data_IF_409895543946
#
_entry.id   IF_409895543946
#
_cell.length_a   1.000
_cell.length_b   1.000
_cell.length_c   1.000
_cell.angle_alpha   90.00
_cell.angle_beta   90.00
_cell.angle_gamma   90.00
#
_symmetry.space_group_name_H-M   'P 1'
#
loop_
_entity.id
_entity.type
_entity.pdbx_description
1 polymer ?
#
# COMPACT_ATOMS: atom_id res chain seq x y z
N UNK A 1 -35.85 56.80 -27.67
CA UNK A 1 -36.19 56.04 -26.61
C UNK A 1 -35.70 54.53 -26.89
N UNK A 2 -34.41 54.05 -26.15
CA UNK A 2 -33.71 53.04 -25.90
C UNK A 2 -33.03 51.99 -24.96
N UNK A 3 -34.06 51.64 -23.97
CA UNK A 3 -33.86 51.62 -22.70
C UNK A 3 -32.53 50.05 -23.25
N UNK A 4 -31.23 50.39 -22.19
CA UNK A 4 -30.11 49.41 -22.19
C UNK A 4 -30.92 48.67 -21.12
N UNK A 5 -30.91 47.56 -21.16
CA UNK A 5 -31.45 46.81 -20.08
C UNK A 5 -30.00 45.79 -19.36
N UNK A 6 -29.25 45.80 -18.04
CA UNK A 6 -28.41 45.50 -17.46
C UNK A 6 -28.88 44.11 -16.95
N UNK A 7 -28.14 42.94 -17.51
CA UNK A 7 -28.44 42.16 -16.98
C UNK A 7 -27.28 41.81 -15.90
N UNK A 8 -27.78 41.77 -14.84
CA UNK A 8 -26.62 41.24 -13.39
C UNK A 8 -26.96 39.68 -13.69
N UNK A 9 -25.98 39.15 -13.65
CA UNK A 9 -25.10 37.86 -13.73
C UNK A 9 -24.83 37.39 -12.08
N UNK A 10 -25.59 37.11 -11.46
CA UNK A 10 -25.29 36.32 -9.90
C UNK A 10 -24.39 35.65 -9.79
N UNK A 11 -23.36 35.69 -9.91
CA UNK A 11 -22.22 33.95 -9.77
C UNK A 11 -22.46 33.38 -8.43
N UNK A 12 -23.38 32.69 -8.34
CA UNK A 12 -23.48 31.72 -7.02
C UNK A 12 -22.32 30.73 -7.11
N UNK A 13 -21.30 31.46 -6.06
CA UNK A 13 -19.83 30.99 -5.43
C UNK A 13 -21.15 29.43 -5.16
N UNK A 14 -20.92 27.77 -5.55
CA UNK A 14 -20.48 26.98 -4.94
C UNK A 14 -19.63 26.87 -3.92
N UNK A 15 -19.55 27.47 -2.83
CA UNK A 15 -18.85 26.94 -1.12
C UNK A 15 -18.75 25.44 -1.29
N UNK A 16 -18.08 24.94 -1.71
CA UNK A 16 -17.64 23.26 -0.82
C UNK A 16 -18.02 23.28 0.75
N UNK A 17 -17.80 22.08 0.91
CA UNK A 17 -18.43 22.26 2.21
C UNK A 17 -16.56 21.98 2.95
N UNK A 18 -16.02 22.57 3.78
CA UNK A 18 -14.73 23.07 4.41
C UNK A 18 -14.94 21.24 5.32
N UNK A 19 -13.75 20.73 4.82
CA UNK A 19 -13.77 19.84 5.46
C UNK A 19 -12.97 19.98 7.02
N UNK A 20 -13.79 20.10 7.53
CA UNK A 20 -13.13 20.86 8.91
C UNK A 20 -13.29 19.59 10.04
N UNK A 21 -13.47 18.91 9.65
CA UNK A 21 -13.30 17.48 10.71
C UNK A 21 -11.74 16.31 10.39
N UNK A 22 -11.88 15.57 11.53
CA UNK A 22 -10.76 14.72 11.84
C UNK A 22 -10.94 13.70 10.35
N UNK A 23 -10.24 13.25 9.57
CA UNK A 23 -10.22 12.01 8.91
C UNK A 23 -8.92 11.34 8.80
N UNK A 24 -9.45 9.87 8.43
CA UNK A 24 -8.58 9.05 7.63
C UNK A 24 -7.93 9.05 6.35
N UNK A 25 -6.78 8.85 6.16
CA UNK A 25 -6.35 8.72 4.46
C UNK A 25 -7.02 7.43 3.90
N UNK A 26 -6.74 6.30 4.47
CA UNK A 26 -7.27 5.27 4.16
C UNK A 26 -8.81 5.03 4.66
N UNK A 27 -9.49 5.24 3.48
CA UNK A 27 -11.20 5.13 3.60
C UNK A 27 -11.76 3.10 3.53
N UNK A 28 -10.66 2.29 3.52
CA UNK A 28 -11.00 1.15 3.42
C UNK A 28 -9.86 0.03 3.47
N UNK A 29 -10.21 -1.27 4.53
CA UNK A 29 -9.10 -2.25 4.50
C UNK A 29 -9.67 -3.63 4.01
N UNK A 30 -9.05 -4.61 4.03
CA UNK A 30 -9.00 -5.93 3.94
C UNK A 30 -9.36 -6.02 5.41
N UNK A 31 -10.17 -7.99 5.85
CA UNK A 31 -9.48 -8.48 7.08
C UNK A 31 -8.25 -8.90 6.91
N UNK A 32 -8.06 -9.34 8.28
CA UNK A 32 -6.46 -10.05 8.57
C UNK A 32 -5.58 -8.91 8.13
N UNK A 33 -5.30 -8.19 6.93
CA UNK A 33 -4.52 -7.50 6.50
C UNK A 33 -3.53 -5.98 8.31
N UNK A 34 -2.87 -6.30 7.77
CA UNK A 34 -2.03 -5.40 8.02
C UNK A 34 -1.46 -3.81 7.28
N UNK A 35 -2.30 -3.04 7.76
CA UNK A 35 -2.43 -1.89 7.05
C UNK A 35 -1.63 -0.47 8.00
N UNK A 36 -1.49 0.79 7.03
CA UNK A 36 -1.31 2.02 7.59
C UNK A 36 -2.54 2.72 7.68
N UNK A 37 -2.71 2.97 9.09
CA UNK A 37 -4.12 3.70 9.33
C UNK A 37 -3.47 5.28 9.50
N UNK A 38 -3.77 6.37 8.76
CA UNK A 38 -3.12 7.83 9.03
C UNK A 38 -4.71 8.60 9.59
N UNK A 39 -4.12 8.90 10.23
CA UNK A 39 -5.41 10.23 10.85
C UNK A 39 -4.81 11.95 10.10
N UNK A 40 -5.71 11.83 9.89
CA UNK A 40 -5.12 13.85 9.10
C UNK A 40 -6.41 14.83 10.22
N UNK A 41 -5.50 15.49 10.66
CA UNK A 41 -6.20 16.57 11.61
C UNK A 41 -5.65 17.93 10.76
N UNK A 42 -6.89 18.57 10.20
CA UNK A 42 -6.82 19.89 9.10
C UNK A 42 -6.46 21.09 9.75
N UNK A 43 -6.93 21.18 11.13
CA UNK A 43 -6.79 22.69 11.45
C UNK A 43 -6.76 22.52 13.22
N UNK A 44 -6.53 23.59 13.53
CA UNK A 44 -6.64 23.69 15.13
C UNK A 44 -8.00 23.73 16.10
N UNK A 45 -8.29 23.71 16.77
CA UNK A 45 -9.88 24.13 17.48
C UNK A 45 -10.14 25.71 17.67
N UNK A 46 -11.21 25.91 17.22
CA UNK A 46 -12.00 27.06 17.15
C UNK A 46 -10.75 28.50 16.71
N UNK A 47 -9.79 28.02 15.87
CA UNK A 47 -8.77 28.80 16.26
C UNK A 47 -7.27 28.45 16.76
N UNK A 48 -7.32 28.05 17.63
CA UNK A 48 -6.55 27.43 18.66
C UNK A 48 -5.56 26.42 18.36
N UNK A 49 -3.96 26.46 18.29
CA UNK A 49 -3.20 25.16 18.10
C UNK A 49 -3.42 24.46 18.79
N UNK A 50 -3.22 23.33 17.91
CA UNK A 50 -3.49 21.94 19.00
C UNK A 50 -2.28 21.38 19.26
N UNK A 51 -2.51 20.96 20.69
CA UNK A 51 -1.23 20.13 21.70
C UNK A 51 -0.88 18.91 21.46
N UNK A 52 -2.53 18.42 21.62
CA UNK A 52 -2.50 16.88 21.59
C UNK A 52 -3.41 16.47 20.68
N UNK A 53 -3.63 14.91 20.61
CA UNK A 53 -4.71 14.22 19.83
C UNK A 53 -4.78 12.92 20.49
N UNK A 54 -5.73 12.47 20.62
CA UNK A 54 -6.12 11.54 21.41
C UNK A 54 -6.65 10.21 20.30
N UNK A 55 -6.25 9.42 20.06
CA UNK A 55 -6.78 7.94 19.36
C UNK A 55 -7.57 6.71 20.11
N UNK A 56 -8.56 6.89 20.11
CA UNK A 56 -9.07 5.30 20.97
C UNK A 56 -9.11 4.44 19.96
N UNK A 57 -8.53 3.21 19.20
CA UNK A 57 -8.61 2.29 18.54
C UNK A 57 -10.03 1.03 18.97
N UNK A 58 -10.85 0.81 18.21
CA UNK A 58 -11.89 0.46 17.82
C UNK A 58 -11.61 -1.22 18.33
N UNK A 59 -12.77 -1.80 18.39
CA UNK A 59 -12.50 -3.32 18.51
C UNK A 59 -12.56 -4.16 16.98
N UNK A 60 -11.77 -4.79 16.47
CA UNK A 60 -11.59 -5.63 15.05
C UNK A 60 -10.06 -4.80 14.88
N UNK A 61 -9.66 -4.16 16.01
CA UNK A 61 -8.26 -3.31 15.59
C UNK A 61 -6.94 -3.83 16.38
N UNK A 62 -6.01 -4.74 16.22
CA UNK A 62 -5.04 -4.96 16.78
C UNK A 62 -3.68 -4.99 16.69
N UNK A 63 -2.97 -4.94 17.35
CA UNK A 63 -1.13 -5.25 17.22
C UNK A 63 -1.11 -3.72 16.55
N UNK A 64 -1.49 -3.09 17.21
CA UNK A 64 -1.36 -1.66 16.43
C UNK A 64 0.06 -0.83 17.26
N UNK A 65 0.64 -0.47 16.04
CA UNK A 65 1.80 0.71 16.58
C UNK A 65 2.19 1.48 15.74
N UNK A 66 2.14 2.87 16.84
CA UNK A 66 2.14 4.05 16.90
C UNK A 66 3.64 4.80 15.76
N UNK A 67 3.36 5.58 14.93
CA UNK A 67 4.28 6.28 14.61
C UNK A 67 4.92 7.75 15.75
N UNK A 68 5.99 7.45 16.28
CA UNK A 68 6.67 8.16 17.06
C UNK A 68 6.92 9.19 16.13
N UNK A 69 6.37 10.80 16.44
CA UNK A 69 6.27 12.08 15.81
C UNK A 69 7.72 13.12 15.93
N UNK A 70 7.96 13.92 15.57
CA UNK A 70 9.32 14.52 16.31
C UNK A 70 8.20 15.72 16.73
N UNK A 71 8.94 16.22 18.16
CA UNK A 71 8.08 17.33 18.48
C UNK A 71 6.53 17.17 19.27
N UNK A 72 6.29 15.44 19.06
CA UNK A 72 5.25 15.02 20.08
C UNK A 72 5.75 14.32 20.93
N UNK A 73 5.10 13.77 22.12
CA UNK A 73 5.37 13.04 22.79
C UNK A 73 4.51 12.25 22.75
N UNK A 74 4.90 10.96 22.39
CA UNK A 74 3.96 9.63 22.41
C UNK A 74 3.76 8.31 23.77
N UNK A 75 2.27 8.53 24.02
CA UNK A 75 1.83 8.18 25.47
C UNK A 75 0.87 6.72 24.50
N UNK A 76 1.13 5.70 25.09
CA UNK A 76 0.47 4.37 24.80
C UNK A 76 -0.57 3.71 25.97
N UNK A 77 -1.54 3.04 26.00
CA UNK A 77 -2.65 2.45 26.84
C UNK A 77 -3.08 1.59 26.78
N UNK A 78 -2.63 0.09 27.23
CA UNK A 78 -2.91 -1.26 26.65
C UNK A 78 -4.22 -1.27 27.78
N UNK A 79 -5.39 -2.19 26.99
CA UNK A 79 -6.50 -2.77 27.70
C UNK A 79 -6.79 -4.32 27.35
N UNK A 80 -7.64 -4.68 27.51
CA UNK A 80 -8.33 -6.01 27.20
C UNK A 80 -9.16 -5.76 26.20
N UNK A 81 -9.29 -6.44 25.08
CA UNK A 81 -10.02 -6.66 24.15
C UNK A 81 -11.50 -7.57 24.32
N UNK A 82 -12.51 -6.74 23.80
CA UNK A 82 -14.17 -7.60 24.17
C UNK A 82 -13.78 -8.95 23.25
N UNK A 83 -12.97 -9.35 22.40
CA UNK A 83 -13.03 -10.85 21.84
C UNK A 83 -11.44 -10.76 21.54
N UNK A 84 -11.13 -11.80 22.34
CA UNK A 84 -9.50 -12.54 21.78
C UNK A 84 -9.38 -12.39 20.42
N UNK A 85 -8.11 -12.42 19.96
CA UNK A 85 -7.87 -12.05 18.81
C UNK A 85 -6.91 -13.26 18.46
N UNK A 86 -6.70 -14.11 17.49
CA UNK A 86 -5.45 -14.81 17.38
C UNK A 86 -4.16 -14.15 16.64
N UNK A 87 -3.13 -14.32 16.86
CA UNK A 87 -1.88 -13.73 16.08
C UNK A 87 -1.09 -14.99 15.70
N UNK A 88 -0.71 -15.25 14.86
CA UNK A 88 -0.07 -16.19 14.63
C UNK A 88 0.45 -17.43 15.42
N UNK A 89 -1.07 -17.95 15.87
CA UNK A 89 -1.84 -19.05 16.92
C UNK A 89 -1.31 -18.71 18.15
N UNK A 90 -0.99 -17.99 18.42
CA UNK A 90 -1.20 -16.99 19.86
C UNK A 90 -2.44 -16.17 20.13
N UNK A 91 -2.96 -16.72 20.85
CA UNK A 91 -4.52 -15.56 21.37
C UNK A 91 -3.53 -14.24 21.99
N UNK A 92 -4.13 -13.20 21.80
CA UNK A 92 -4.47 -11.77 22.53
C UNK A 92 -5.47 -11.75 22.94
N UNK A 93 -5.53 -11.63 24.20
CA UNK A 93 -6.39 -11.40 25.15
C UNK A 93 -6.42 -9.36 25.16
N UNK A 94 -5.32 -9.15 25.36
CA UNK A 94 -5.09 -7.90 25.10
C UNK A 94 -4.47 -7.08 24.46
N UNK A 95 -4.33 -5.54 24.02
CA UNK A 95 -3.16 -4.83 23.74
C UNK A 95 -4.01 -3.43 23.70
N UNK A 96 -3.26 -3.00 22.65
CA UNK A 96 -3.46 -1.06 22.59
C UNK A 96 -4.19 -0.82 22.46
N UNK A 97 -5.36 -0.26 23.34
CA UNK A 97 -7.03 0.76 23.31
C UNK A 97 -6.63 2.09 22.69
N UNK A 98 -5.90 3.31 23.78
CA UNK A 98 -5.45 4.47 22.92
C UNK A 98 -4.16 4.64 23.13
N UNK A 99 -3.90 6.04 22.19
CA UNK A 99 -2.40 6.36 21.60
C UNK A 99 -3.01 7.82 22.04
N UNK A 100 -1.91 8.71 22.53
CA UNK A 100 -2.03 9.90 22.41
C UNK A 100 -0.46 10.43 22.01
N UNK A 101 -0.72 11.49 21.02
CA UNK A 101 0.40 11.90 21.00
C UNK A 101 0.06 13.86 21.49
N UNK A 102 0.83 14.50 22.29
CA UNK A 102 0.90 15.43 23.02
C UNK A 102 1.81 16.60 23.20
N UNK A 103 2.23 17.82 23.42
CA UNK A 103 3.46 18.61 24.23
C UNK A 103 3.41 19.39 22.21
N UNK A 104 2.54 18.95 21.44
CA UNK A 104 2.53 19.55 19.58
C UNK A 104 2.26 20.90 19.72
N UNK A 105 2.30 21.32 18.45
CA UNK A 105 1.95 22.84 18.02
C UNK A 105 1.47 22.14 17.10
N UNK A 106 0.51 22.43 16.63
CA UNK A 106 0.01 22.27 14.76
C UNK A 106 -0.92 23.88 14.93
N UNK A 107 -0.62 24.69 14.81
CA UNK A 107 -0.95 25.94 14.13
C UNK A 107 -2.10 26.00 13.20
N UNK A 108 -3.47 27.09 13.72
CA UNK A 108 -5.36 26.41 12.90
C UNK A 108 -4.82 26.74 11.57
N UNK A 109 -3.54 27.13 10.81
CA UNK A 109 -3.63 27.81 9.25
C UNK A 109 -3.03 26.22 9.10
N UNK A 110 -2.94 25.13 9.70
CA UNK A 110 -2.33 24.14 8.80
C UNK A 110 -2.49 22.50 9.17
N UNK A 111 -2.69 22.12 8.47
CA UNK A 111 -2.96 20.42 8.91
C UNK A 111 -1.98 19.67 9.23
N UNK A 112 -2.19 18.64 9.71
CA UNK A 112 -0.68 17.80 9.99
C UNK A 112 -1.35 15.79 10.54
N UNK A 113 -0.33 14.76 10.16
CA UNK A 113 -1.07 13.46 10.10
C UNK A 113 -0.16 13.14 11.34
N UNK A 114 -1.31 12.14 11.93
CA UNK A 114 -0.74 11.04 12.68
C UNK A 114 -1.18 9.63 12.69
N UNK A 115 0.05 8.65 12.26
CA UNK A 115 0.21 7.35 11.84
C UNK A 115 0.11 6.20 12.66
N UNK A 116 -0.37 5.17 12.36
CA UNK A 116 -0.11 3.95 13.30
C UNK A 116 -0.04 2.75 12.26
N UNK A 117 0.50 2.00 12.12
CA UNK A 117 0.37 0.61 11.75
C UNK A 117 -0.61 -0.20 12.40
N UNK A 118 -1.48 -0.69 12.28
CA UNK A 118 -2.52 -1.75 12.81
C UNK A 118 -3.17 -2.90 11.89
N UNK A 119 -3.61 -4.08 12.29
CA UNK A 119 -4.06 -5.58 12.05
C UNK A 119 -5.88 -5.09 11.85
N UNK A 120 -6.33 -4.98 10.81
CA UNK A 120 -7.65 -5.94 11.08
C UNK A 120 -8.34 -6.92 11.23
N UNK A 121 -8.42 -7.18 11.90
CA UNK A 121 -8.97 -8.89 12.93
C UNK A 121 -9.48 -9.58 11.63
N UNK A 122 -9.33 -11.05 11.34
CA UNK A 122 -9.78 -11.67 10.44
C UNK A 122 -11.55 -11.91 10.33
N UNK A 123 -11.58 -12.08 11.65
CA UNK A 123 -13.27 -12.42 11.76
C UNK A 123 -13.76 -11.06 11.99
N UNK A 124 -13.44 -10.00 11.27
CA UNK A 124 -13.97 -8.20 11.27
C UNK A 124 -14.67 -8.72 9.79
N UNK A 125 -16.19 -8.78 9.70
CA UNK A 125 -16.53 -9.05 8.18
C UNK A 125 -16.05 -7.98 7.65
N UNK A 126 -16.36 -8.25 6.44
CA UNK A 126 -16.84 -7.14 5.42
C UNK A 126 -18.15 -6.67 5.13
N UNK A 127 -18.26 -4.93 4.90
CA UNK A 127 -19.17 -4.05 5.06
C UNK A 127 -19.45 -3.62 6.71
N UNK A 128 -18.50 -3.97 7.42
CA UNK A 128 -18.22 -3.49 8.98
C UNK A 128 -17.58 -1.70 8.44
N UNK A 129 -18.09 -1.35 9.14
CA UNK A 129 -17.12 0.28 9.45
C UNK A 129 -16.83 0.38 11.00
N UNK A 130 -15.63 0.41 10.90
CA UNK A 130 -14.73 0.47 11.86
C UNK A 130 -14.71 2.23 12.45
N UNK A 131 -14.96 2.49 13.51
CA UNK A 131 -14.55 4.20 13.79
C UNK A 131 -13.49 4.28 14.63
N UNK A 132 -12.82 5.05 14.84
CA UNK A 132 -12.01 5.39 15.36
C UNK A 132 -11.71 7.22 15.90
N UNK A 133 -12.33 7.28 17.52
CA UNK A 133 -12.95 8.14 18.20
C UNK A 133 -11.60 9.41 18.86
N UNK A 134 -11.75 10.38 18.17
CA UNK A 134 -10.14 11.17 18.17
C UNK A 134 -10.70 12.11 19.01
N UNK A 135 -10.05 12.52 19.89
CA UNK A 135 -10.34 14.10 20.93
C UNK A 135 -8.70 14.93 20.48
N UNK A 136 -9.18 16.00 19.91
CA UNK A 136 -8.12 16.87 19.62
C UNK A 136 -8.15 18.13 21.04
N UNK A 137 -7.30 18.39 21.42
CA UNK A 137 -6.92 19.26 22.59
C UNK A 137 -6.27 20.30 21.95
N UNK A 138 -6.46 21.56 22.28
CA UNK A 138 -5.89 22.84 22.00
C UNK A 138 -6.06 23.54 23.54
N UNK A 139 -5.30 24.88 22.82
CA UNK A 139 -4.69 25.94 24.32
C UNK A 139 -6.06 26.21 25.25
N UNK A 140 -6.88 26.37 24.95
CA UNK A 140 -7.66 26.47 26.00
C UNK A 140 -9.37 25.72 25.69
N UNK A 141 -9.25 25.07 24.71
CA UNK A 141 -10.63 24.33 24.02
C UNK A 141 -10.29 22.81 23.62
N UNK A 142 -11.34 22.36 22.86
CA UNK A 142 -11.28 20.72 22.41
C UNK A 142 -12.47 20.39 21.39
N UNK A 143 -11.71 19.79 20.05
CA UNK A 143 -12.81 19.42 19.68
C UNK A 143 -13.07 17.68 19.70
N UNK A 144 -14.25 16.62 20.09
CA UNK A 144 -14.03 15.28 19.80
C UNK A 144 -14.88 15.00 18.51
N UNK A 145 -14.03 13.97 18.35
CA UNK A 145 -14.39 13.57 16.62
C UNK A 145 -14.92 12.04 17.04
N UNK A 146 -15.97 11.62 17.87
CA UNK A 146 -16.37 10.33 18.91
C UNK A 146 -17.63 9.83 18.43
N UNK A 147 -18.54 10.44 17.44
CA UNK A 147 -19.73 10.01 17.11
C UNK A 147 -19.59 8.66 16.13
N UNK A 148 -20.24 7.42 16.89
CA UNK A 148 -20.21 6.24 16.34
C UNK A 148 -21.40 6.05 15.14
N UNK A 149 -21.99 6.69 15.61
CA UNK A 149 -23.82 6.34 14.78
C UNK A 149 -23.85 6.37 13.39
N UNK A 150 -22.84 7.04 12.94
CA UNK A 150 -23.09 6.47 11.06
C UNK A 150 -24.14 7.85 10.70
N UNK A 151 -25.16 8.16 11.90
CA UNK A 151 -25.95 9.22 11.06
C UNK A 151 -25.52 10.74 10.14
N UNK A 152 -25.91 11.14 9.23
CA UNK A 152 -25.79 11.87 8.06
C UNK A 152 -25.93 13.15 9.09
N UNK A 153 -24.77 13.89 9.29
CA UNK A 153 -24.72 15.51 9.73
C UNK A 153 -24.63 15.14 11.20
N UNK A 154 -24.32 14.01 11.89
CA UNK A 154 -23.49 13.75 13.17
C UNK A 154 -22.71 14.70 13.22
N UNK A 155 -22.54 15.35 14.81
CA UNK A 155 -22.14 16.41 15.27
C UNK A 155 -20.66 15.63 15.34
N UNK A 156 -19.98 16.31 15.40
CA UNK A 156 -17.70 15.28 15.63
C UNK A 156 -18.24 13.88 15.43
N UNK A 157 -18.29 13.70 14.01
CA UNK A 157 -18.05 12.05 13.51
C UNK A 157 -16.82 11.63 13.51
N UNK A 158 -17.16 10.42 14.13
CA UNK A 158 -15.31 10.11 13.83
C UNK A 158 -15.03 9.32 13.00
N UNK A 159 -13.22 9.50 12.98
CA UNK A 159 -12.78 8.85 11.55
C UNK A 159 -13.62 7.92 11.17
N UNK A 160 -13.51 6.99 9.82
CA UNK A 160 -14.06 5.55 10.22
C UNK A 160 -13.10 4.92 8.30
N UNK A 161 -13.23 4.03 8.75
CA UNK A 161 -12.39 2.88 8.01
C UNK A 161 -13.33 1.61 7.25
N UNK A 162 -14.09 1.72 6.02
CA UNK A 162 -14.77 0.58 5.20
C UNK A 162 -14.03 -0.63 5.28
N UNK A 163 -14.38 -1.88 6.00
CA UNK A 163 -14.01 -3.35 5.81
C UNK A 163 -14.25 -3.45 4.69
N UNK A 164 -13.91 -3.59 3.70
CA UNK A 164 -14.50 -4.03 2.72
C UNK A 164 -13.85 -5.60 2.49
N UNK A 165 -14.90 -6.51 1.76
CA UNK A 165 -14.54 -7.46 0.95
C UNK A 165 -13.33 -7.60 0.37
N UNK A 166 -11.76 -8.63 1.13
CA UNK A 166 -10.90 -8.30 0.20
C UNK A 166 -11.22 -8.76 -1.24
N UNK A 167 -11.46 -8.28 -2.46
CA UNK A 167 -11.04 -8.72 -3.61
C UNK A 167 -9.62 -10.18 -3.04
N UNK A 168 -9.99 -11.75 -3.53
CA UNK A 168 -9.15 -12.28 -3.22
C UNK A 168 -7.72 -12.23 -3.72
N UNK A 169 -6.96 -11.42 -2.59
CA UNK A 169 -5.88 -11.81 -2.01
C UNK A 169 -5.25 -12.94 -1.55
N UNK A 170 -4.63 -13.41 -1.79
CA UNK A 170 -4.49 -15.00 -1.33
C UNK A 170 -3.85 -14.12 0.21
N UNK A 171 -4.53 -14.91 1.27
CA UNK A 171 -3.79 -14.30 2.33
C UNK A 171 -2.73 -14.94 2.85
N UNK A 172 -2.73 -13.54 2.91
CA UNK A 172 -0.68 -12.93 3.38
C UNK A 172 -0.47 -13.57 4.74
N UNK A 173 -0.49 -14.34 5.42
CA UNK A 173 0.28 -15.40 6.28
C UNK A 173 0.79 -16.36 5.51
N UNK A 174 1.35 -16.58 4.38
CA UNK A 174 2.55 -16.92 4.37
C UNK A 174 3.56 -15.66 3.52
N UNK A 175 5.18 -15.78 3.85
CA UNK A 175 6.05 -15.26 3.01
C UNK A 175 5.83 -14.92 1.54
N UNK A 176 5.59 -13.53 0.88
CA UNK A 176 4.82 -13.51 -0.12
C UNK A 176 5.36 -14.89 -0.68
N UNK A 177 4.24 -15.21 -1.64
CA UNK A 177 3.99 -16.71 -1.93
C UNK A 177 4.10 -15.89 -3.45
N UNK A 178 5.20 -16.48 -3.91
CA UNK A 178 5.20 -16.23 -5.13
C UNK A 178 4.00 -16.84 -6.12
N UNK A 179 2.97 -16.08 -6.95
CA UNK A 179 1.99 -16.38 -7.60
C UNK A 179 2.16 -17.87 -7.92
N UNK A 180 0.90 -18.75 -7.36
CA UNK A 180 1.15 -19.85 -7.85
C UNK A 180 1.20 -19.99 -9.30
N UNK A 181 1.87 -21.37 -9.34
CA UNK A 181 2.35 -21.47 -11.22
C UNK A 181 0.84 -22.01 -11.96
N UNK A 182 1.02 -20.76 -13.00
CA UNK A 182 0.28 -20.90 -13.86
C UNK A 182 0.22 -21.84 -14.76
N UNK A 183 -0.86 -22.67 -15.19
CA UNK A 183 -0.64 -23.75 -16.13
C UNK A 183 -1.62 -23.48 -17.51
N UNK A 184 -0.65 -23.28 -18.57
CA UNK A 184 -1.35 -22.91 -19.67
C UNK A 184 -0.57 -24.41 -20.80
N UNK A 185 -1.92 -24.88 -21.23
CA UNK A 185 -1.27 -25.94 -21.93
C UNK A 185 0.27 -27.13 -21.58
N UNK A 186 0.90 -26.96 -21.85
CA UNK A 186 2.46 -27.33 -21.94
C UNK A 186 3.72 -27.11 -21.25
N UNK A 187 3.04 -25.50 -20.39
CA UNK A 187 3.47 -24.35 -20.31
C UNK A 187 3.34 -23.87 -18.41
N UNK A 188 4.61 -23.85 -17.54
CA UNK A 188 4.38 -23.36 -17.13
C UNK A 188 4.49 -22.26 -16.07
N UNK A 189 3.99 -20.92 -15.92
CA UNK A 189 4.21 -19.90 -15.70
C UNK A 189 4.73 -19.50 -14.04
N UNK A 190 4.97 -19.23 -12.97
CA UNK A 190 5.86 -19.62 -11.83
C UNK A 190 6.70 -17.72 -11.41
N UNK A 191 6.73 -17.66 -10.44
CA UNK A 191 7.45 -16.46 -9.60
C UNK A 191 7.77 -15.05 -10.36
N UNK A 192 6.13 -14.85 -11.01
CA UNK A 192 5.52 -13.07 -11.45
C UNK A 192 6.07 -12.35 -10.29
N UNK A 193 6.38 -11.31 -10.64
CA UNK A 193 6.69 -10.01 -9.56
C UNK A 193 7.11 -9.10 -11.14
N UNK A 194 6.73 -7.76 -10.30
CA UNK A 194 7.04 -6.39 -10.52
C UNK A 194 7.81 -5.38 -9.67
N UNK A 195 8.42 -4.45 -10.02
CA UNK A 195 9.21 -3.83 -9.32
C UNK A 195 8.23 -2.52 -9.13
N UNK A 196 8.23 -1.82 -7.87
CA UNK A 196 7.39 -0.78 -7.47
C UNK A 196 8.32 0.83 -8.12
N UNK A 197 7.79 1.57 -8.70
CA UNK A 197 8.20 2.40 -9.61
C UNK A 197 8.24 4.13 -8.82
N UNK A 198 9.45 4.94 -9.20
CA UNK A 198 8.96 6.46 -8.48
C UNK A 198 7.44 6.88 -9.08
N UNK A 199 7.24 7.64 -8.49
CA UNK A 199 6.24 8.75 -8.82
C UNK A 199 6.45 9.55 -10.12
N UNK A 200 5.26 9.21 -10.58
CA UNK A 200 5.88 9.80 -12.03
C UNK A 200 6.82 9.02 -13.13
N UNK A 201 7.25 7.63 -12.97
CA UNK A 201 8.07 7.03 -13.42
C UNK A 201 7.59 6.26 -14.93
N UNK A 202 7.64 6.85 -16.39
CA UNK A 202 7.07 6.49 -17.67
C UNK A 202 7.50 5.16 -17.53
N UNK A 203 8.36 4.17 -17.36
CA UNK A 203 8.41 3.12 -17.49
C UNK A 203 7.87 1.92 -16.15
N UNK A 204 7.56 0.84 -16.40
CA UNK A 204 8.09 -0.26 -15.19
C UNK A 204 8.35 -1.75 -15.95
N UNK A 205 9.13 -2.85 -15.04
CA UNK A 205 9.13 -3.73 -15.33
C UNK A 205 8.79 -5.23 -14.50
N UNK A 206 8.40 -6.34 -15.61
CA UNK A 206 7.56 -7.15 -15.07
C UNK A 206 8.44 -8.65 -15.66
N UNK A 207 8.43 -9.44 -14.44
CA UNK A 207 9.43 -10.42 -14.74
C UNK A 207 8.62 -11.80 -14.31
N UNK A 208 9.19 -13.19 -14.87
CA UNK A 208 8.15 -14.63 -14.22
C UNK A 208 9.29 -15.16 -14.37
N UNK A 209 8.95 -16.68 -14.64
CA UNK A 209 9.73 -18.00 -15.06
C UNK A 209 8.95 -18.48 -15.94
N UNK A 210 8.85 -18.90 -17.42
CA UNK A 210 8.16 -20.01 -18.03
C UNK A 210 8.83 -21.28 -18.36
N UNK A 211 8.26 -22.47 -18.00
CA UNK A 211 9.10 -23.55 -18.10
C UNK A 211 7.91 -24.33 -19.35
N UNK A 212 8.81 -24.63 -20.05
CA UNK A 212 7.89 -25.61 -21.45
C UNK A 212 7.99 -27.02 -21.18
N UNK A 213 6.98 -27.72 -20.65
CA UNK A 213 6.97 -29.15 -20.76
C UNK A 213 6.85 -30.13 -21.47
N UNK A 214 6.07 -29.49 -22.98
CA UNK A 214 5.87 -30.19 -23.94
C UNK A 214 6.77 -30.51 -24.84
N UNK A 215 6.86 -30.98 -25.95
CA UNK A 215 7.74 -31.58 -26.87
C UNK A 215 8.19 -30.91 -28.02
N UNK A 216 7.18 -29.39 -28.66
CA UNK A 216 7.65 -28.42 -28.85
C UNK A 216 7.89 -27.47 -28.21
N UNK A 217 8.96 -26.79 -28.91
CA UNK A 217 9.00 -24.99 -28.82
C UNK A 217 7.68 -23.97 -28.84
N UNK A 218 7.90 -23.26 -28.36
CA UNK A 218 6.63 -21.99 -28.00
C UNK A 218 6.97 -20.59 -28.09
N UNK A 219 6.38 -19.74 -28.86
CA UNK A 219 6.74 -18.59 -28.51
C UNK A 219 6.09 -17.28 -27.63
N UNK A 220 6.57 -16.45 -26.69
CA UNK A 220 5.85 -15.59 -26.10
C UNK A 220 5.56 -14.32 -27.01
N UNK A 221 4.55 -13.93 -27.90
CA UNK A 221 4.97 -12.89 -29.15
C UNK A 221 4.28 -11.74 -28.53
N UNK A 222 3.56 -11.69 -27.60
CA UNK A 222 2.97 -10.43 -26.64
C UNK A 222 2.71 -10.41 -24.94
N UNK A 223 2.76 -9.08 -24.67
CA UNK A 223 2.72 -9.07 -23.23
C UNK A 223 1.29 -7.64 -23.24
N UNK A 224 0.27 -7.82 -22.20
CA UNK A 224 -0.56 -6.62 -22.09
C UNK A 224 -0.58 -6.53 -20.91
N UNK A 225 -0.94 -5.11 -19.97
CA UNK A 225 -1.86 -4.87 -18.98
C UNK A 225 -2.62 -3.20 -18.93
N UNK A 226 -3.39 -3.33 -18.01
CA UNK A 226 -4.61 -2.44 -17.89
C UNK A 226 -3.61 -1.02 -17.26
N UNK A 227 -2.23 -1.01 -17.05
CA UNK A 227 -1.89 0.05 -15.93
C UNK A 227 -0.47 0.66 -17.15
N UNK A 228 -0.28 0.20 -17.90
CA UNK A 228 0.96 0.81 -19.37
C UNK A 228 -0.31 1.15 -20.72
N UNK A 229 0.14 2.28 -20.94
CA UNK A 229 -0.22 1.87 -23.00
C UNK A 229 0.41 1.02 -23.67
N UNK A 230 1.22 0.36 -23.29
CA UNK A 230 2.10 -0.32 -24.29
C UNK A 230 3.18 -1.11 -22.97
N UNK A 231 3.09 -3.03 -23.65
CA UNK A 231 4.08 -3.77 -22.88
C UNK A 231 4.64 -4.54 -24.29
N UNK A 232 5.94 -4.11 -24.24
CA UNK A 232 7.30 -5.00 -24.87
C UNK A 232 8.10 -6.13 -24.26
N UNK A 233 8.59 -6.73 -24.78
CA UNK A 233 9.50 -7.92 -24.55
C UNK A 233 10.55 -7.68 -24.80
N UNK A 234 11.50 -7.27 -23.82
CA UNK A 234 12.96 -7.09 -24.24
C UNK A 234 14.17 -7.67 -23.48
N UNK A 235 14.96 -7.77 -24.25
CA UNK A 235 16.62 -8.55 -24.02
C UNK A 235 17.40 -7.06 -22.83
N UNK A 236 18.05 -7.81 -22.40
CA UNK A 236 19.38 -6.89 -21.95
C UNK A 236 20.64 -7.98 -22.63
N UNK A 237 21.66 -7.21 -22.96
CA UNK A 237 22.82 -7.31 -23.38
C UNK A 237 24.00 -6.76 -22.92
N UNK A 238 25.07 -7.19 -22.52
CA UNK A 238 26.55 -6.42 -22.30
C UNK A 238 27.50 -6.24 -24.14
N UNK A 239 27.09 -5.17 -24.71
CA UNK A 239 28.10 -5.01 -25.98
C UNK A 239 28.78 -4.18 -25.32
N UNK A 240 29.62 -4.16 -25.71
CA UNK A 240 31.27 -3.07 -25.27
C UNK A 240 31.47 -2.56 -24.16
N UNK A 241 30.77 -3.18 -23.32
CA UNK A 241 30.94 -3.13 -22.19
C UNK A 241 29.66 -2.44 -21.65
N UNK A 242 28.87 -1.70 -22.51
CA UNK A 242 27.42 -1.00 -21.97
C UNK A 242 26.45 -1.76 -22.28
N UNK A 243 25.29 -2.01 -21.00
CA UNK A 243 24.13 -2.84 -21.10
C UNK A 243 23.32 -2.04 -21.90
N UNK A 244 22.83 -3.21 -22.69
CA UNK A 244 22.04 -2.39 -24.01
C UNK A 244 21.12 -2.91 -23.72
N UNK A 245 19.56 -2.64 -23.59
CA UNK A 245 18.04 -3.41 -23.67
C UNK A 245 18.18 -2.96 -24.89
N UNK A 246 17.21 -4.04 -25.87
CA UNK A 246 16.68 -4.23 -27.12
C UNK A 246 15.09 -4.75 -26.95
N UNK A 247 14.08 -4.33 -27.66
CA UNK A 247 12.70 -5.07 -28.13
C UNK A 247 12.95 -6.23 -28.53
N UNK A 248 12.38 -7.32 -28.54
CA UNK A 248 12.05 -8.65 -29.18
C UNK A 248 10.89 -8.43 -30.11
N UNK A 249 11.07 -7.84 -31.21
CA UNK A 249 9.99 -8.07 -32.08
C UNK A 249 9.16 -9.06 -32.56
N UNK A 250 10.19 -10.18 -32.70
CA UNK A 250 9.61 -11.52 -32.98
C UNK A 250 9.61 -12.34 -31.73
N UNK A 251 9.22 -11.56 -30.40
CA UNK A 251 9.08 -12.30 -29.28
C UNK A 251 10.15 -13.08 -28.71
N UNK A 252 10.00 -14.12 -27.64
CA UNK A 252 10.81 -14.68 -26.61
C UNK A 252 10.30 -16.17 -27.08
N UNK A 253 11.71 -17.23 -27.77
CA UNK A 253 11.46 -18.41 -28.03
C UNK A 253 11.38 -19.20 -26.47
N UNK A 254 10.55 -20.25 -26.10
CA UNK A 254 10.67 -20.55 -25.14
C UNK A 254 10.87 -22.37 -25.62
N UNK A 255 11.51 -22.52 -25.87
CA UNK A 255 11.91 -24.42 -26.38
C UNK A 255 11.37 -25.34 -25.64
N UNK A 256 11.08 -26.41 -26.25
CA UNK A 256 10.47 -27.88 -25.52
C UNK A 256 11.58 -28.21 -24.54
N UNK A 257 11.08 -28.41 -23.17
CA UNK A 257 12.10 -28.77 -22.24
C UNK A 257 12.54 -27.94 -21.74
N UNK A 258 12.17 -26.63 -21.76
CA UNK A 258 13.38 -25.88 -21.22
C UNK A 258 12.69 -24.62 -20.34
N UNK A 259 13.36 -23.82 -19.34
CA UNK A 259 13.18 -22.79 -19.01
C UNK A 259 13.68 -21.84 -18.98
N UNK A 260 12.32 -20.75 -19.60
CA UNK A 260 13.83 -19.36 -19.90
C UNK A 260 12.83 -18.14 -18.94
N UNK A 261 14.00 -17.86 -17.72
CA UNK A 261 13.64 -16.68 -17.08
C UNK A 261 14.02 -15.51 -17.52
N UNK A 262 12.68 -14.96 -17.27
CA UNK A 262 12.58 -12.71 -17.48
C UNK A 262 13.12 -12.52 -15.92
N UNK A 263 14.10 -11.84 -15.62
CA UNK A 263 14.92 -11.62 -14.47
C UNK A 263 15.48 -9.60 -14.91
N UNK A 264 15.36 -9.29 -13.95
CA UNK A 264 16.35 -8.20 -13.61
C UNK A 264 18.00 -8.36 -14.46
N UNK A 265 18.21 -7.39 -15.44
CA UNK A 265 19.42 -7.81 -15.97
C UNK A 265 19.65 -8.80 -17.22
N UNK A 266 18.40 -9.20 -17.35
CA UNK A 266 18.05 -10.24 -18.80
C UNK A 266 16.51 -9.54 -19.85
N UNK A 267 16.11 -11.12 -19.75
CA UNK A 267 14.15 -11.06 -20.43
C UNK A 267 13.83 -10.09 -19.73
N UNK A 268 12.92 -9.53 -20.17
CA UNK A 268 11.94 -8.85 -19.06
C UNK A 268 10.73 -8.15 -19.98
N UNK A 269 9.78 -8.13 -19.42
CA UNK A 269 8.54 -7.43 -19.44
C UNK A 269 8.84 -5.41 -19.33
N UNK A 270 8.95 -4.76 -20.35
CA UNK A 270 9.03 -3.28 -20.02
C UNK A 270 7.21 -3.17 -20.36
N UNK A 271 6.89 -2.27 -19.00
CA UNK A 271 5.49 -1.50 -18.98
C UNK A 271 5.81 -0.49 -19.69
N UNK A 272 5.41 0.61 -20.42
CA UNK A 272 5.89 1.54 -21.24
C UNK A 272 4.53 2.75 -20.87
N UNK A 273 5.36 3.97 -20.83
CA UNK A 273 4.19 4.77 -20.76
C UNK A 273 2.65 4.63 -19.39
N UNK A 274 3.67 4.29 -18.21
CA UNK A 274 3.06 3.76 -17.49
C UNK A 274 1.59 4.82 -16.55
N UNK A 275 0.63 4.44 -16.59
CA UNK A 275 -0.78 4.95 -16.33
C UNK A 275 -0.79 5.86 -14.74
N UNK A 276 -0.31 5.29 -14.14
CA UNK A 276 -0.10 5.17 -12.77
C UNK A 276 1.12 4.37 -12.32
N UNK A 277 1.44 5.11 -10.90
CA UNK A 277 2.78 4.03 -10.17
C UNK A 277 2.70 2.90 -10.09
N UNK A 278 3.37 2.16 -9.84
CA UNK A 278 3.23 0.74 -9.42
C UNK A 278 3.74 0.84 -7.88
N UNK A 279 2.61 0.44 -7.04
CA UNK A 279 3.06 0.62 -5.31
C UNK A 279 3.34 -0.72 -4.76
N UNK A 280 4.16 -1.05 -4.44
CA UNK A 280 4.94 -2.02 -3.57
C UNK A 280 3.81 -2.24 -2.40
N UNK A 281 3.61 -3.64 -2.81
CA UNK A 281 2.38 -4.28 -2.55
C UNK A 281 1.06 -4.64 -3.12
N UNK A 282 1.03 -4.13 -3.49
CA UNK A 282 -0.15 -3.49 -5.26
C UNK A 282 -0.03 -5.48 -5.93
N UNK A 283 -0.66 -5.09 -7.15
CA UNK A 283 -0.44 -6.79 -7.66
C UNK A 283 -0.82 -5.89 -9.37
N UNK A 284 -0.01 -6.26 -10.44
CA UNK A 284 -0.43 -6.17 -11.65
C UNK A 284 -0.54 -7.61 -12.41
N UNK A 285 -1.79 -6.76 -13.28
CA UNK A 285 -2.54 -8.05 -13.91
C UNK A 285 -1.70 -7.99 -15.44
N UNK A 286 -1.01 -8.71 -15.87
CA UNK A 286 -0.64 -9.32 -16.71
C UNK A 286 -0.93 -10.46 -18.33
N UNK A 287 -1.72 -10.11 -19.06
CA UNK A 287 -1.86 -10.69 -20.40
C UNK A 287 -0.64 -11.33 -21.15
N UNK A 288 -0.33 -12.43 -21.15
CA UNK A 288 0.76 -13.13 -22.10
C UNK A 288 -0.12 -13.74 -23.14
N UNK A 289 0.30 -13.68 -24.52
CA UNK A 289 0.08 -14.50 -25.42
C UNK A 289 1.04 -15.24 -25.82
N UNK A 290 0.98 -16.52 -26.41
CA UNK A 290 1.90 -17.42 -26.80
C UNK A 290 1.43 -17.56 -27.88
N UNK A 291 2.61 -17.67 -29.33
CA UNK A 291 1.84 -18.61 -30.67
C UNK A 291 0.65 -19.73 -30.46
N UNK A 292 1.24 -20.56 -30.04
CA UNK A 292 0.89 -22.21 -29.74
C UNK A 292 -0.55 -22.05 -28.67
N UNK A 293 0.18 -21.89 -27.11
CA UNK A 293 -0.27 -22.03 -26.05
C UNK A 293 -1.78 -21.03 -25.70
N UNK A 294 -1.61 -20.29 -26.54
CA UNK A 294 -2.77 -19.22 -26.68
C UNK A 294 -2.42 -18.41 -25.25
N UNK A 295 -3.81 -17.56 -24.88
CA UNK A 295 -3.31 -16.36 -24.02
C UNK A 295 -3.66 -17.14 -22.52
N UNK A 296 -3.01 -16.25 -21.30
CA UNK A 296 -3.28 -16.70 -20.22
C UNK A 296 -3.27 -15.42 -19.42
N UNK A 297 -3.39 -14.77 -18.47
CA UNK A 297 -3.66 -14.02 -17.32
C UNK A 297 -2.90 -14.31 -16.01
N UNK A 298 -2.06 -13.22 -15.66
CA UNK A 298 -1.53 -13.79 -14.22
C UNK A 298 -1.10 -12.54 -13.60
N UNK A 299 -1.31 -12.58 -11.69
CA UNK A 299 -1.24 -11.40 -11.41
C UNK A 299 0.58 -11.43 -11.43
N UNK A 300 1.08 -10.65 -11.28
CA UNK A 300 2.36 -10.16 -10.60
C UNK A 300 2.96 -8.81 -9.66
N UNK A 301 3.23 -10.09 -8.74
CA UNK A 301 3.09 -9.13 -7.05
C UNK A 301 4.00 -8.17 -7.35
N UNK A 302 3.76 -7.05 -6.94
CA UNK A 302 4.96 -5.57 -6.73
C UNK A 302 5.63 -5.55 -5.80
N UNK A 303 7.22 -5.77 -6.02
CA UNK A 303 7.49 -6.07 -4.76
C UNK A 303 8.65 -4.24 -4.70
N UNK A 304 9.61 -4.84 -3.70
CA UNK A 304 10.77 -3.00 -3.43
C UNK A 304 10.66 -2.73 -4.70
N UNK A 305 11.22 -1.89 -4.79
CA UNK A 305 12.13 -0.85 -6.21
C UNK A 305 13.52 -1.60 -6.55
N UNK A 306 13.67 -2.37 -5.78
CA UNK A 306 14.90 -3.55 -5.84
C UNK A 306 14.60 -5.13 -6.01
N UNK A 307 13.58 -5.06 -5.80
CA UNK A 307 13.28 -6.63 -5.41
C UNK A 307 13.66 -7.75 -6.84
N UNK A 308 14.20 -9.06 -6.14
CA UNK A 308 14.13 -9.89 -7.08
C UNK A 308 13.41 -11.29 -7.18
N UNK A 309 13.59 -12.12 -8.07
CA UNK A 309 12.70 -13.09 -7.67
C UNK A 309 13.15 -14.06 -6.46
N UNK A 310 11.62 -14.48 -6.02
CA UNK A 310 12.06 -15.23 -4.66
C UNK A 310 12.98 -15.16 -3.59
N UNK A 311 13.00 -13.34 -3.26
CA UNK A 311 14.25 -12.92 -2.31
C UNK A 311 13.49 -12.18 -0.84
N UNK A 312 13.37 -12.56 0.09
CA UNK A 312 13.66 -12.48 1.37
C UNK A 312 14.55 -11.26 1.25
N UNK A 313 13.91 -9.80 1.86
CA UNK A 313 15.53 -8.86 1.32
C UNK A 313 15.58 -9.33 3.12
N UNK A 314 16.77 -9.86 3.19
CA UNK A 314 17.41 -9.75 4.27
C UNK A 314 18.08 -8.43 4.46
N UNK A 315 17.18 -7.89 5.61
CA UNK A 315 17.99 -6.57 6.09
C UNK A 315 19.64 -6.62 6.78
N UNK A 316 20.03 -5.18 6.88
CA UNK A 316 21.03 -4.91 6.76
C UNK A 316 22.08 -5.65 8.15
N UNK A 317 23.13 -6.19 7.81
CA UNK A 317 23.68 -6.51 8.67
C UNK A 317 24.01 -5.39 9.94
N UNK A 318 23.61 -5.54 11.14
CA UNK A 318 24.09 -4.97 12.21
C UNK A 318 25.81 -5.72 13.06
N UNK A 319 26.78 -4.58 12.57
CA UNK A 319 28.04 -4.48 12.48
C UNK A 319 28.03 -4.68 14.24
N UNK A 320 28.53 -5.61 14.78
CA UNK A 320 29.05 -6.06 16.04
C UNK A 320 29.68 -4.95 16.94
N UNK A 321 28.98 -4.29 17.65
CA UNK A 321 29.81 -3.46 18.86
C UNK A 321 31.41 -3.60 19.31
N UNK A 322 32.34 -2.83 19.10
CA UNK A 322 33.42 -2.83 19.78
C UNK A 322 33.03 -2.64 21.28
N UNK A 323 33.02 -3.43 22.02
CA UNK A 323 33.09 -2.78 23.56
C UNK A 323 34.65 -1.81 23.89
N UNK A 324 34.89 -1.05 24.72
CA UNK A 324 35.45 -0.26 24.80
C UNK A 324 35.64 -0.43 26.51
N UNK A 325 36.12 -1.45 26.69
CA UNK A 325 36.55 -1.88 28.30
C UNK A 325 37.22 -0.32 29.20
N UNK A 326 36.84 0.54 29.93
CA UNK A 326 37.46 1.34 30.44
C UNK A 326 38.44 0.02 31.67
N UNK A 327 39.74 0.02 31.65
CA UNK A 327 40.72 -0.20 32.56
C UNK A 327 41.05 0.58 33.70
N UNK A 328 40.57 0.65 35.00
CA UNK A 328 41.08 1.61 36.15
C UNK A 328 42.42 1.25 36.50
N UNK A 329 43.03 2.04 36.65
CA UNK A 329 44.57 2.77 37.14
C UNK A 329 44.49 3.33 38.05
N UNK A 330 44.98 2.11 39.45
CA UNK A 330 45.24 2.85 41.00
C UNK A 330 46.86 3.44 40.37
#
# INVERSE_FOLDING_TARGET
>A
MIRTLFCTLTLAALAGPALAHVTLEQTSAAPGETTKITLRVPHGCDGEATRAVHLSLPEGVYAAKPMPKAGWTLETETGAYARPYMNHGQQMSEGLRQISWTGGDLPDAWYDEFTIRATIGPDVAPGTVLYFPTVQQCDNGQAAWTDTSGAKGAEGPAPKLLVVAGEAAPMGHDHAAAPAAVTLGALQLSGGFSRATLPNAPVGGGFLTITNTGTASDRLVSAETPVAARTEIHSMEMKEGVMVMRPLENGLEIPAGATVTLQPGGYHLMFMQLKQPLRQGGTVDVTLTFETAGTVTLPLAIGAPNARAGGQDHGAMAMPGHDHDHAEHN
#
